data_IF_874212313593
#
_entry.id   IF_874212313593
#
_cell.length_a   1.000
_cell.length_b   1.000
_cell.length_c   1.000
_cell.angle_alpha   90.00
_cell.angle_beta   90.00
_cell.angle_gamma   90.00
#
_symmetry.space_group_name_H-M   'P 1'
#
loop_
_entity.id
_entity.type
_entity.pdbx_description
1 polymer ?
#
# COMPACT_ATOMS: atom_id res chain seq x y z
N UNK A 1 -27.98 -3.29 -16.04
CA UNK A 1 -27.59 -3.58 -14.54
C UNK A 1 -27.89 -4.34 -14.15
N UNK A 2 -27.34 -5.45 -13.78
CA UNK A 2 -27.93 -6.63 -13.14
C UNK A 2 -27.27 -6.27 -11.45
N UNK A 3 -28.51 -6.13 -10.17
CA UNK A 3 -27.69 -5.69 -9.31
C UNK A 3 -27.80 -7.39 -8.77
N UNK A 4 -26.57 -7.88 -8.92
CA UNK A 4 -26.67 -9.44 -8.17
C UNK A 4 -26.79 -9.10 -6.23
N UNK A 5 -27.94 -9.75 -6.55
CA UNK A 5 -28.78 -10.02 -4.84
C UNK A 5 -27.40 -10.99 -3.97
N UNK A 6 -26.79 -10.49 -3.68
CA UNK A 6 -25.74 -11.38 -2.53
C UNK A 6 -27.05 -12.38 -1.65
N UNK A 7 -27.01 -13.46 -1.60
CA UNK A 7 -28.39 -14.27 -0.92
C UNK A 7 -27.66 -13.62 0.52
N UNK A 8 -28.40 -13.31 1.40
CA UNK A 8 -27.83 -12.74 3.32
C UNK A 8 -27.82 -14.21 4.08
N UNK A 9 -26.45 -14.37 4.38
CA UNK A 9 -26.31 -15.44 5.80
C UNK A 9 -26.28 -13.96 6.87
N UNK A 10 -27.35 -14.48 8.04
CA UNK A 10 -27.23 -13.90 9.00
C UNK A 10 -26.37 -14.46 10.26
N UNK A 11 -25.94 -15.40 9.96
CA UNK A 11 -25.49 -16.08 11.42
C UNK A 11 -24.18 -16.48 10.87
N UNK A 12 -23.51 -16.54 12.08
CA UNK A 12 -21.77 -16.47 12.18
C UNK A 12 -21.10 -18.11 12.17
N UNK A 13 -22.67 -18.99 11.92
CA UNK A 13 -22.30 -20.36 11.84
C UNK A 13 -22.94 -21.05 10.92
N UNK A 14 -23.23 -19.92 9.62
CA UNK A 14 -23.47 -20.73 8.69
C UNK A 14 -22.68 -21.11 7.93
N UNK A 15 -22.66 -22.00 6.69
CA UNK A 15 -21.07 -22.91 6.61
C UNK A 15 -20.06 -21.88 5.50
N UNK A 16 -19.29 -21.41 5.49
CA UNK A 16 -18.48 -21.09 4.82
C UNK A 16 -18.68 -21.52 2.88
N UNK A 17 -18.80 -22.57 3.21
CA UNK A 17 -19.20 -23.29 1.55
C UNK A 17 -20.28 -22.38 0.85
N UNK A 18 -21.26 -22.76 1.31
CA UNK A 18 -22.35 -21.93 1.27
C UNK A 18 -22.35 -20.24 1.29
N UNK A 19 -21.47 -19.95 2.16
CA UNK A 19 -21.43 -18.22 1.67
C UNK A 19 -20.38 -17.79 0.51
N UNK A 20 -19.55 -18.55 0.39
CA UNK A 20 -18.53 -18.34 -0.87
C UNK A 20 -19.46 -18.61 -2.33
N UNK A 21 -20.21 -19.95 -2.38
CA UNK A 21 -20.55 -19.81 -3.86
C UNK A 21 -22.18 -19.26 -3.74
N UNK A 22 -22.07 -18.34 -2.65
CA UNK A 22 -23.40 -16.92 -3.13
C UNK A 22 -22.27 -15.73 -4.19
N UNK A 23 -20.95 -16.02 -4.25
CA UNK A 23 -19.79 -14.94 -4.83
C UNK A 23 -20.17 -15.00 -6.12
N UNK A 24 -20.33 -14.37 -7.33
CA UNK A 24 -19.91 -14.58 -8.83
C UNK A 24 -18.62 -14.89 -8.65
N UNK A 25 -18.90 -16.09 -9.90
CA UNK A 25 -17.48 -16.52 -10.21
C UNK A 25 -16.73 -17.44 -9.41
N UNK A 26 -17.05 -17.62 -8.20
CA UNK A 26 -16.70 -18.64 -7.03
C UNK A 26 -17.24 -19.94 -7.69
N UNK A 27 -16.35 -21.10 -7.71
CA UNK A 27 -16.74 -22.49 -8.48
C UNK A 27 -17.10 -23.25 -7.08
N UNK A 28 -18.11 -24.29 -7.03
CA UNK A 28 -17.88 -25.26 -5.78
C UNK A 28 -16.72 -26.07 -5.64
N UNK A 29 -16.15 -26.36 -6.95
CA UNK A 29 -15.23 -27.54 -6.60
C UNK A 29 -14.01 -26.52 -6.18
N UNK A 30 -13.85 -25.48 -6.02
CA UNK A 30 -12.52 -24.39 -5.54
C UNK A 30 -13.08 -24.69 -4.00
N UNK A 31 -13.91 -24.47 -3.93
CA UNK A 31 -14.29 -24.44 -2.66
C UNK A 31 -14.01 -25.00 -1.62
N UNK A 32 -14.58 -26.40 -1.82
CA UNK A 32 -14.42 -27.64 -1.52
C UNK A 32 -12.97 -28.04 -1.52
N UNK A 33 -12.33 -27.70 -2.42
CA UNK A 33 -10.55 -27.40 -2.09
C UNK A 33 -10.06 -26.64 -1.33
N UNK A 34 -10.72 -25.55 -0.76
CA UNK A 34 -10.21 -24.86 0.49
C UNK A 34 -10.48 -25.28 1.80
N UNK A 35 -11.98 -25.75 2.35
CA UNK A 35 -12.34 -25.96 2.76
C UNK A 35 -11.83 -27.42 3.72
N UNK A 36 -10.88 -28.55 2.58
CA UNK A 36 -10.88 -29.56 2.90
C UNK A 36 -8.68 -29.32 3.14
N UNK A 37 -8.20 -27.69 2.92
CA UNK A 37 -7.08 -28.12 2.79
C UNK A 37 -6.76 -27.18 4.77
N UNK A 38 -7.48 -26.23 4.35
CA UNK A 38 -7.17 -25.20 5.67
C UNK A 38 -8.26 -25.44 6.75
N UNK A 39 -9.19 -26.17 6.54
CA UNK A 39 -10.82 -26.89 7.67
C UNK A 39 -11.40 -26.02 8.56
N UNK A 40 -11.63 -24.93 7.39
CA UNK A 40 -12.24 -23.77 7.48
C UNK A 40 -14.03 -24.05 7.28
N UNK A 41 -14.83 -24.31 7.89
CA UNK A 41 -16.03 -25.04 7.90
C UNK A 41 -17.16 -23.91 8.27
N UNK A 42 -16.74 -22.96 9.38
CA UNK A 42 -17.87 -22.16 9.18
C UNK A 42 -17.09 -20.17 9.15
N UNK A 43 -18.38 -19.58 9.31
CA UNK A 43 -17.71 -17.81 8.83
C UNK A 43 -16.91 -18.06 10.11
N UNK A 44 -17.77 -17.93 11.40
CA UNK A 44 -17.24 -17.73 12.52
C UNK A 44 -15.47 -18.62 12.36
N UNK A 45 -15.06 -19.56 11.97
CA UNK A 45 -13.89 -19.94 12.01
C UNK A 45 -13.12 -18.86 10.95
N UNK A 46 -14.09 -18.78 10.17
CA UNK A 46 -12.79 -17.68 9.13
C UNK A 46 -12.90 -16.02 9.49
N UNK A 47 -13.24 -15.34 10.85
CA UNK A 47 -13.20 -14.59 11.19
C UNK A 47 -12.48 -14.67 12.03
N UNK A 48 -11.93 -15.78 13.09
CA UNK A 48 -10.76 -15.83 13.65
C UNK A 48 -9.60 -16.04 13.44
N UNK A 49 -9.92 -15.87 12.20
CA UNK A 49 -8.40 -16.04 11.35
C UNK A 49 -7.56 -15.27 11.46
N UNK A 50 -6.19 -15.13 12.28
CA UNK A 50 -5.29 -13.78 12.31
C UNK A 50 -4.93 -13.78 11.04
N UNK A 51 -4.82 -12.39 10.30
CA UNK A 51 -4.20 -11.75 8.84
C UNK A 51 -3.49 -12.42 8.62
N UNK A 52 -2.10 -12.41 9.33
CA UNK A 52 -1.13 -13.73 8.59
C UNK A 52 -1.41 -14.51 7.87
N UNK A 53 -1.96 -15.70 8.87
CA UNK A 53 -2.39 -16.95 8.82
C UNK A 53 -3.70 -16.61 7.19
N UNK A 54 -4.83 -15.45 7.23
CA UNK A 54 -6.00 -15.64 6.39
C UNK A 54 -4.75 -15.13 4.86
N UNK A 55 -3.91 -13.89 4.71
CA UNK A 55 -3.21 -13.65 3.87
C UNK A 55 -2.27 -14.53 3.31
N UNK A 56 -1.54 -15.67 3.96
CA UNK A 56 -0.44 -16.74 3.80
C UNK A 56 -1.50 -17.67 3.26
N UNK A 57 -3.13 -17.74 3.03
CA UNK A 57 -3.52 -18.98 2.39
C UNK A 57 -3.54 -19.13 0.87
N UNK A 58 -3.15 -19.96 0.12
CA UNK A 58 -2.98 -19.81 -1.23
C UNK A 58 -3.98 -19.92 -1.90
N UNK A 59 -4.64 -18.84 -1.96
CA UNK A 59 -6.34 -18.57 -2.99
C UNK A 59 -6.38 -17.83 -4.12
N UNK A 60 -7.65 -18.61 -4.58
CA UNK A 60 -7.87 -17.64 -5.70
C UNK A 60 -8.05 -16.40 -5.85
N UNK A 61 -7.67 -15.22 -6.77
CA UNK A 61 -7.90 -13.47 -6.26
C UNK A 61 -9.58 -13.46 -6.26
N UNK A 62 -10.53 -14.26 -6.62
CA UNK A 62 -12.12 -14.21 -6.89
C UNK A 62 -12.36 -14.59 -4.76
N UNK A 63 -11.36 -16.24 -4.39
CA UNK A 63 -12.39 -16.38 -3.16
C UNK A 63 -11.24 -15.85 -1.83
N UNK A 64 -10.26 -15.01 -2.25
CA UNK A 64 -9.66 -14.41 -1.33
C UNK A 64 -10.67 -12.65 -0.87
N UNK A 65 -10.92 -12.26 -2.42
CA UNK A 65 -11.67 -11.23 -2.25
C UNK A 65 -13.55 -11.73 -1.60
N UNK A 66 -13.76 -12.78 -1.94
CA UNK A 66 -14.89 -13.12 -0.97
C UNK A 66 -15.05 -13.18 0.17
N UNK A 67 -13.96 -13.77 0.70
CA UNK A 67 -13.97 -14.27 2.48
C UNK A 67 -13.52 -12.59 2.69
N UNK A 68 -12.96 -11.99 2.45
CA UNK A 68 -12.67 -10.51 2.82
C UNK A 68 -14.31 -9.56 2.93
N UNK A 69 -14.96 -9.67 1.87
CA UNK A 69 -16.16 -9.34 1.71
C UNK A 69 -17.28 -9.78 3.19
N UNK A 70 -16.97 -10.96 3.44
CA UNK A 70 -17.68 -12.01 4.20
C UNK A 70 -16.96 -11.63 5.64
N UNK A 71 -15.77 -11.22 6.13
CA UNK A 71 -15.12 -11.04 7.30
C UNK A 71 -15.61 -9.47 7.64
N UNK A 72 -15.54 -9.00 6.76
CA UNK A 72 -16.52 -7.19 6.64
C UNK A 72 -17.90 -6.98 7.17
N UNK A 73 -18.32 -7.71 6.85
CA UNK A 73 -19.93 -7.97 7.11
C UNK A 73 -19.89 -8.08 9.10
N UNK A 74 -18.92 -8.75 9.33
CA UNK A 74 -19.27 -9.38 10.50
C UNK A 74 -18.36 -8.52 11.31
N UNK A 75 -17.32 -8.13 10.69
CA UNK A 75 -16.33 -7.17 12.03
C UNK A 75 -15.87 -6.01 11.23
N UNK A 76 -17.14 -4.76 10.95
CA UNK A 76 -16.87 -3.44 10.88
C UNK A 76 -15.87 -2.98 11.28
N UNK A 77 -15.97 -2.87 12.57
CA UNK A 77 -14.99 -1.88 13.70
C UNK A 77 -13.44 -2.86 13.71
N UNK A 78 -13.17 -3.73 13.00
CA UNK A 78 -11.63 -4.36 13.24
C UNK A 78 -10.90 -3.58 11.88
N UNK A 79 -11.91 -2.72 11.43
CA UNK A 79 -11.02 -1.32 10.02
C UNK A 79 -11.04 -0.41 10.37
N UNK A 80 -10.66 -0.42 11.40
CA UNK A 80 -10.68 1.15 12.04
C UNK A 80 -9.05 1.75 11.77
N UNK A 81 -9.25 2.23 10.87
CA UNK A 81 -8.34 3.18 9.80
C UNK A 81 -7.62 4.02 10.89
N UNK A 82 -6.45 3.54 10.60
CA UNK A 82 -5.50 4.28 11.91
C UNK A 82 -5.16 5.62 11.04
N UNK A 83 -5.48 6.74 11.94
CA UNK A 83 -5.06 7.96 11.69
C UNK A 83 -4.22 8.44 12.80
N UNK A 84 -3.14 9.30 12.03
CA UNK A 84 -1.97 9.73 12.98
C UNK A 84 -1.88 10.83 12.48
N UNK A 85 -2.34 11.91 14.09
CA UNK A 85 -2.28 13.01 13.91
C UNK A 85 -0.90 13.67 13.62
N UNK A 86 -0.65 14.02 12.61
CA UNK A 86 1.19 14.63 12.57
C UNK A 86 1.11 16.09 13.28
N UNK A 87 0.56 16.63 13.87
CA UNK A 87 0.66 17.50 14.66
C UNK A 87 1.37 17.60 15.90
N UNK A 88 1.04 16.22 16.32
CA UNK A 88 1.24 15.78 17.62
C UNK A 88 2.56 15.56 18.08
N UNK A 89 3.11 14.80 16.63
CA UNK A 89 4.27 13.94 16.58
C UNK A 89 5.56 15.12 16.86
N UNK A 90 6.87 14.77 17.18
CA UNK A 90 8.04 15.50 17.55
C UNK A 90 8.63 15.23 15.98
N UNK A 91 9.34 16.57 15.73
CA UNK A 91 10.42 16.48 14.72
C UNK A 91 10.99 15.38 13.94
N UNK A 92 11.65 14.77 14.79
CA UNK A 92 12.85 13.60 14.69
C UNK A 92 12.06 12.82 14.20
N UNK A 93 10.80 12.84 14.32
CA UNK A 93 9.94 11.17 13.96
C UNK A 93 9.68 11.33 12.99
N UNK A 94 9.96 9.77 12.14
CA UNK A 94 10.36 8.90 10.94
C UNK A 94 9.02 10.02 9.82
N UNK A 95 7.85 9.97 10.39
CA UNK A 95 6.84 10.24 9.86
C UNK A 95 7.27 11.91 8.84
N UNK A 96 7.17 12.78 9.84
CA UNK A 96 7.89 14.22 9.98
C UNK A 96 9.41 14.61 8.75
N UNK A 97 9.62 12.94 9.06
CA UNK A 97 11.06 13.47 8.40
C UNK A 97 10.42 12.81 6.36
N UNK A 98 9.64 11.88 6.58
CA UNK A 98 8.86 11.47 5.14
C UNK A 98 8.24 12.98 4.70
N UNK A 99 7.04 13.53 5.41
CA UNK A 99 7.07 14.56 4.88
C UNK A 99 7.58 15.69 4.74
N UNK A 100 8.74 15.87 4.95
CA UNK A 100 10.21 17.04 4.72
C UNK A 100 10.10 16.54 3.36
N UNK A 101 11.20 15.06 3.39
CA UNK A 101 11.42 14.56 1.73
C UNK A 101 10.62 14.80 0.83
N UNK A 102 9.30 14.57 1.21
CA UNK A 102 8.33 14.42 0.13
C UNK A 102 8.14 15.57 -0.29
N UNK A 103 7.70 16.95 0.27
CA UNK A 103 7.40 18.57 0.06
C UNK A 103 8.78 18.83 -0.81
N UNK A 104 10.24 18.62 -0.05
CA UNK A 104 11.40 18.96 -0.76
C UNK A 104 11.16 18.64 -2.11
N UNK A 105 11.57 17.46 -2.45
CA UNK A 105 11.16 16.47 -3.52
C UNK A 105 10.36 17.23 -4.53
N UNK A 106 9.58 17.66 -4.27
CA UNK A 106 8.01 18.09 -5.19
C UNK A 106 8.37 19.26 -5.58
N UNK A 107 9.01 20.10 -4.50
CA UNK A 107 8.90 21.62 -4.90
C UNK A 107 10.26 21.89 -5.90
N UNK A 108 10.88 20.54 -6.57
CA UNK A 108 12.08 20.63 -7.26
C UNK A 108 11.76 20.14 -8.33
N UNK A 109 12.00 19.10 -8.51
CA UNK A 109 11.43 17.72 -9.51
C UNK A 109 10.31 17.93 -10.06
N UNK A 110 8.73 18.31 -9.71
CA UNK A 110 7.52 18.30 -10.65
C UNK A 110 7.09 19.56 -11.82
N UNK A 111 8.22 19.33 -12.85
CA UNK A 111 7.73 19.95 -13.92
C UNK A 111 6.70 19.93 -14.44
N UNK A 112 5.78 21.46 -14.93
CA UNK A 112 4.51 21.67 -15.28
C UNK A 112 4.79 20.87 -17.07
N UNK A 113 5.29 20.11 -17.83
CA UNK A 113 5.42 19.63 -19.02
C UNK A 113 4.94 18.14 -18.65
N UNK A 114 5.06 17.61 -17.52
CA UNK A 114 4.76 16.37 -17.49
C UNK A 114 3.42 16.54 -16.53
N UNK A 115 2.36 17.82 -16.53
CA UNK A 115 0.48 17.91 -16.65
C UNK A 115 0.29 18.67 -17.40
N UNK A 116 0.94 17.94 -18.99
CA UNK A 116 -0.08 19.04 -20.40
C UNK A 116 0.28 20.57 -19.98
N UNK A 117 1.32 21.02 -19.46
CA UNK A 117 1.41 22.10 -19.08
C UNK A 117 0.91 22.83 -18.75
N UNK A 118 0.13 22.47 -17.66
CA UNK A 118 -1.20 22.92 -17.05
C UNK A 118 -0.10 23.08 -15.59
N UNK A 119 0.31 24.29 -14.52
CA UNK A 119 0.94 23.72 -13.36
C UNK A 119 -0.34 23.75 -12.77
N UNK A 120 -1.31 24.13 -12.61
CA UNK A 120 -2.68 23.96 -11.89
C UNK A 120 -3.12 22.53 -11.16
N UNK A 121 -2.59 21.31 -12.58
CA UNK A 121 -3.35 20.36 -12.45
C UNK A 121 -2.23 19.56 -11.16
N UNK A 122 -2.72 18.53 -10.27
CA UNK A 122 -2.34 18.36 -8.68
C UNK A 122 -1.08 17.37 -9.41
N UNK A 123 -0.34 17.25 -8.30
CA UNK A 123 1.03 16.64 -8.17
C UNK A 123 1.03 15.75 -6.60
N UNK A 124 0.91 14.42 -7.26
CA UNK A 124 0.82 13.29 -6.60
C UNK A 124 2.51 12.50 -6.34
N UNK A 125 3.08 12.56 -4.97
CA UNK A 125 4.14 12.15 -5.13
C UNK A 125 4.33 10.94 -4.20
N UNK A 126 4.88 10.03 -4.85
CA UNK A 126 4.85 8.94 -3.86
C UNK A 126 6.88 8.16 -3.43
N UNK A 127 6.97 7.87 -2.02
CA UNK A 127 8.05 7.63 -1.42
C UNK A 127 7.72 6.61 -0.94
N UNK A 128 8.40 5.53 -1.28
CA UNK A 128 8.67 3.71 -1.19
C UNK A 128 10.21 3.58 -0.54
N UNK A 129 9.88 2.91 1.00
CA UNK A 129 11.07 2.44 1.47
C UNK A 129 11.68 0.98 1.25
N UNK A 130 12.77 1.11 1.24
CA UNK A 130 13.30 -0.78 1.47
C UNK A 130 14.34 -1.29 2.34
N UNK A 131 14.55 -2.13 2.15
CA UNK A 131 15.98 -2.29 3.21
C UNK A 131 16.59 -3.26 1.78
N UNK A 132 18.32 -3.00 2.48
CA UNK A 132 19.29 -3.54 1.73
C UNK A 132 19.18 -5.38 2.03
N UNK A 133 19.16 -6.40 1.37
CA UNK A 133 18.74 -7.66 1.49
C UNK A 133 20.29 -7.97 1.82
N UNK A 134 21.29 -7.37 1.74
CA UNK A 134 22.94 -8.14 1.94
C UNK A 134 23.31 -7.27 3.52
N UNK A 135 22.27 -6.43 4.10
CA UNK A 135 22.69 -5.84 5.26
C UNK A 135 21.45 -5.90 6.37
N UNK A 136 19.99 -6.47 5.29
CA UNK A 136 18.91 -6.86 6.59
C UNK A 136 19.10 -8.33 7.31
N UNK A 137 18.79 -8.37 8.43
CA UNK A 137 18.94 -9.55 8.81
C UNK A 137 17.39 -9.83 9.60
N UNK A 138 16.77 -9.22 9.08
CA UNK A 138 15.04 -9.75 9.57
C UNK A 138 14.99 -10.89 8.89
N UNK A 139 14.96 -12.06 9.76
CA UNK A 139 15.07 -13.42 8.96
C UNK A 139 13.65 -13.82 8.41
N UNK A 140 13.96 -14.12 7.70
CA UNK A 140 12.49 -15.32 6.61
C UNK A 140 12.38 -16.32 7.55
N UNK A 141 11.85 -16.47 8.84
CA UNK A 141 11.22 -17.59 9.83
C UNK A 141 10.41 -17.91 9.40
N UNK A 142 10.46 -18.87 8.95
CA UNK A 142 9.48 -20.69 8.26
C UNK A 142 8.06 -20.35 7.52
N UNK A 143 7.63 -21.34 6.95
CA UNK A 143 8.49 -22.49 6.24
C UNK A 143 7.58 -22.51 4.68
N UNK A 144 8.35 -23.45 4.11
CA UNK A 144 8.64 -25.00 3.75
C UNK A 144 9.62 -25.14 2.39
N UNK A 145 10.18 -26.02 3.08
CA UNK A 145 11.59 -27.31 2.41
C UNK A 145 12.43 -26.65 1.20
N UNK A 146 13.44 -26.65 1.70
CA UNK A 146 14.51 -27.31 0.74
C UNK A 146 13.74 -28.16 -0.61
N UNK A 147 14.87 -27.62 -1.55
CA UNK A 147 14.74 -28.09 -2.75
C UNK A 147 13.97 -27.53 -3.81
N UNK A 148 14.13 -25.63 -3.94
CA UNK A 148 14.03 -25.55 -5.28
C UNK A 148 15.00 -24.26 -5.51
N UNK A 149 16.24 -25.11 -6.31
CA UNK A 149 17.28 -24.29 -6.92
C UNK A 149 16.46 -23.48 -7.74
N UNK A 150 16.41 -22.12 -7.93
CA UNK A 150 15.71 -21.90 -9.38
C UNK A 150 16.71 -21.96 -10.61
N UNK A 151 16.13 -22.66 -11.14
CA UNK A 151 16.38 -23.55 -12.86
C UNK A 151 15.96 -22.15 -13.48
N UNK A 152 17.92 -20.82 -13.76
CA UNK A 152 17.61 -19.98 -14.71
C UNK A 152 17.78 -20.98 -16.22
N UNK A 153 16.41 -20.99 -16.72
CA UNK A 153 16.71 -21.63 -18.15
C UNK A 153 17.41 -20.55 -19.41
N UNK A 154 18.15 -21.77 -19.85
CA UNK A 154 19.00 -20.83 -20.71
C UNK A 154 19.07 -19.43 -21.47
N UNK A 155 19.08 -18.48 -21.71
CA UNK A 155 19.35 -17.27 -22.53
C UNK A 155 20.56 -17.18 -23.23
N UNK A 156 20.24 -17.56 -24.48
CA UNK A 156 21.58 -17.98 -25.32
C UNK A 156 22.61 -16.85 -25.27
N UNK A 157 23.89 -17.05 -25.27
CA UNK A 157 25.37 -16.55 -25.42
C UNK A 157 24.96 -16.05 -26.67
N UNK A 158 24.89 -14.54 -26.91
CA UNK A 158 25.02 -13.36 -28.23
C UNK A 158 25.88 -12.57 -27.82
N UNK A 159 27.36 -13.33 -27.80
CA UNK A 159 28.21 -12.57 -27.92
C UNK A 159 28.43 -11.50 -29.04
N UNK A 160 28.04 -9.87 -28.67
CA UNK A 160 28.60 -8.96 -29.62
C UNK A 160 28.69 -7.50 -28.50
N UNK A 161 30.66 -7.91 -28.51
CA UNK A 161 31.17 -6.40 -28.21
C UNK A 161 30.33 -5.50 -28.46
N UNK A 162 29.75 -4.11 -27.92
CA UNK A 162 29.83 -3.02 -28.19
C UNK A 162 30.20 -1.85 -26.95
N UNK A 163 31.17 -0.86 -27.00
CA UNK A 163 31.57 -0.49 -26.41
C UNK A 163 30.54 0.58 -25.51
N UNK A 164 30.74 0.52 -24.33
CA UNK A 164 29.93 1.15 -23.29
C UNK A 164 30.32 2.64 -23.37
N UNK A 165 29.61 3.88 -23.59
CA UNK A 165 29.36 5.31 -24.00
C UNK A 165 29.54 5.40 -21.92
N UNK A 166 30.80 6.23 -21.45
CA UNK A 166 30.46 6.61 -20.56
C UNK A 166 29.55 7.88 -20.31
N UNK A 167 28.47 7.68 -19.31
CA UNK A 167 27.63 8.64 -18.85
C UNK A 167 28.92 9.48 -18.09
N UNK A 168 28.72 10.56 -18.44
CA UNK A 168 29.27 11.59 -17.41
C UNK A 168 28.50 12.04 -15.86
N UNK A 169 29.37 11.91 -15.25
CA UNK A 169 28.85 11.99 -13.52
C UNK A 169 28.21 13.89 -13.47
N UNK A 170 27.12 13.52 -13.13
CA UNK A 170 26.10 14.89 -12.33
C UNK A 170 26.47 14.36 -11.19
N UNK A 171 27.30 14.97 -10.44
CA UNK A 171 27.19 15.25 -8.98
C UNK A 171 26.33 15.40 -7.85
N UNK A 172 26.38 14.70 -6.70
CA UNK A 172 25.79 15.22 -5.44
C UNK A 172 24.95 14.09 -5.02
N UNK A 173 25.68 12.83 -4.27
CA UNK A 173 25.38 11.70 -3.60
C UNK A 173 24.86 12.15 -2.23
N UNK A 174 23.59 12.50 -2.13
CA UNK A 174 23.13 13.04 -0.82
C UNK A 174 22.80 11.56 -0.19
N UNK A 175 23.32 11.14 1.15
CA UNK A 175 23.52 9.69 1.82
C UNK A 175 21.61 9.69 1.88
N UNK A 176 20.75 8.77 0.83
CA UNK A 176 19.66 8.22 1.17
C UNK A 176 19.32 7.29 2.05
N UNK A 177 20.14 7.50 3.30
CA UNK A 177 19.19 6.65 4.24
C UNK A 177 18.16 7.69 5.40
N UNK A 178 17.25 6.87 5.69
CA UNK A 178 16.42 7.38 6.91
C UNK A 178 17.25 6.62 7.84
N UNK A 179 18.29 7.73 8.35
CA UNK A 179 18.90 6.72 9.24
C UNK A 179 18.37 7.13 10.46
N UNK A 180 17.98 6.80 11.31
CA UNK A 180 17.43 6.40 12.66
C UNK A 180 17.94 5.45 13.46
N UNK A 181 19.21 5.04 13.75
CA UNK A 181 19.63 4.03 14.68
C UNK A 181 19.57 4.35 15.54
N UNK A 182 19.12 5.66 16.44
CA UNK A 182 18.95 6.00 17.64
C UNK A 182 17.93 6.59 18.47
N UNK A 183 17.21 6.80 17.50
CA UNK A 183 15.91 7.71 18.17
C UNK A 183 14.83 6.73 18.18
N UNK A 184 14.08 6.98 19.80
CA UNK A 184 12.92 6.36 19.97
C UNK A 184 11.79 7.24 18.58
N UNK A 185 10.76 6.00 18.09
CA UNK A 185 9.93 6.50 16.36
C UNK A 185 11.32 6.70 15.21
N UNK A 186 11.68 5.79 15.30
CA UNK A 186 12.95 5.77 14.42
C UNK A 186 11.86 4.92 12.87
N UNK A 187 11.25 3.88 12.91
CA UNK A 187 9.92 3.96 12.16
C UNK A 187 9.38 3.61 12.90
N UNK A 188 8.12 3.44 11.72
CA UNK A 188 6.40 2.80 12.45
C UNK A 188 6.37 1.64 13.25
N UNK A 189 5.74 2.10 14.42
CA UNK A 189 5.52 1.03 15.65
C UNK A 189 5.31 -0.26 15.18
N UNK A 190 4.48 -0.67 14.25
CA UNK A 190 3.74 -2.22 13.77
C UNK A 190 4.78 -2.16 12.27
N UNK A 191 6.28 -1.79 12.03
CA UNK A 191 6.83 -2.17 11.11
C UNK A 191 7.58 -3.72 11.83
N UNK A 192 7.32 -4.65 10.39
CA UNK A 192 8.02 -5.78 11.41
C UNK A 192 9.80 -6.33 11.06
N UNK A 193 10.18 -5.02 10.54
CA UNK A 193 11.47 -4.83 10.39
C UNK A 193 12.11 -3.60 10.83
N UNK A 194 13.61 -3.95 11.39
CA UNK A 194 14.10 -2.82 12.11
C UNK A 194 15.39 -2.21 11.24
N UNK A 195 15.27 -3.17 10.37
CA UNK A 195 16.62 -2.53 9.66
C UNK A 195 16.50 -1.07 8.75
N UNK A 196 18.33 -0.67 8.53
CA UNK A 196 18.01 0.50 8.12
C UNK A 196 17.07 0.79 6.91
N UNK A 197 16.58 2.09 6.75
CA UNK A 197 15.13 2.39 5.36
C UNK A 197 16.38 3.11 4.63
N UNK A 198 16.14 2.63 2.98
CA UNK A 198 17.10 3.59 1.99
C UNK A 198 15.34 3.88 1.04
N UNK A 199 15.30 4.64 0.52
CA UNK A 199 13.80 5.22 -0.17
C UNK A 199 14.33 6.19 -1.59
N UNK A 200 13.06 5.72 -2.43
CA UNK A 200 12.81 6.28 -3.72
C UNK A 200 11.54 7.37 -3.29
N UNK A 201 12.02 7.94 -4.44
CA UNK A 201 10.62 8.73 -5.21
C UNK A 201 10.61 8.79 -6.29
N UNK A 202 8.96 9.23 -6.61
CA UNK A 202 8.68 9.60 -7.96
C UNK A 202 7.12 10.51 -7.64
N UNK A 203 6.77 11.18 -9.24
CA UNK A 203 5.83 12.21 -9.17
C UNK A 203 4.67 11.20 -10.35
N UNK A 204 3.67 11.82 -10.57
CA UNK A 204 2.62 11.13 -11.05
C UNK A 204 3.10 11.77 -12.51
N UNK A 205 2.80 11.51 -13.94
CA UNK A 205 2.94 12.53 -14.82
C UNK A 205 1.64 12.15 -15.74
N UNK A 206 1.34 13.26 -16.74
CA UNK A 206 0.12 12.58 -17.67
C UNK A 206 0.46 13.22 -18.88
N UNK A 207 0.29 12.02 -19.63
CA UNK A 207 0.28 12.52 -21.69
C UNK A 207 -1.07 13.04 -21.77
N UNK A 208 -1.05 13.34 -23.39
CA UNK A 208 -1.88 13.62 -23.69
C UNK A 208 -2.82 12.21 -24.63
N UNK A 209 -2.68 11.32 -24.63
CA UNK A 209 -3.39 10.14 -24.19
C UNK A 209 -3.41 9.34 -22.82
N UNK A 210 -4.46 8.63 -22.18
CA UNK A 210 -4.57 8.93 -21.07
C UNK A 210 -3.70 7.18 -20.63
N UNK A 211 -3.89 6.47 -21.78
CA UNK A 211 -2.84 5.52 -21.51
C UNK A 211 -1.11 5.26 -20.97
N UNK A 212 -0.67 6.25 -21.58
CA UNK A 212 0.26 6.71 -21.81
C UNK A 212 0.81 7.57 -20.40
N UNK A 213 -0.16 7.90 -19.74
CA UNK A 213 0.02 8.43 -17.98
C UNK A 213 0.45 7.50 -16.80
N UNK A 214 1.18 7.82 -16.07
CA UNK A 214 1.65 6.94 -14.97
C UNK A 214 1.37 7.49 -13.57
N UNK A 215 0.83 6.58 -12.63
CA UNK A 215 0.55 7.19 -11.13
C UNK A 215 1.79 7.68 -10.55
N UNK A 216 2.53 7.66 -9.40
CA UNK A 216 3.52 8.19 -8.87
C UNK A 216 3.80 6.81 -8.10
N UNK A 217 3.00 5.72 -8.02
CA UNK A 217 3.31 4.94 -7.27
C UNK A 217 4.19 4.46 -8.70
N UNK A 218 3.39 4.04 -9.47
CA UNK A 218 4.29 2.97 -10.50
C UNK A 218 5.15 3.52 -10.77
N UNK A 219 5.54 4.91 -11.16
CA UNK A 219 7.06 5.46 -11.50
C UNK A 219 7.81 5.12 -10.55
N UNK A 220 7.90 5.21 -8.96
CA UNK A 220 8.60 4.74 -7.91
C UNK A 220 9.18 3.31 -8.09
N UNK A 221 7.85 2.48 -8.22
CA UNK A 221 8.29 0.96 -8.69
C UNK A 221 8.95 0.71 -9.94
N UNK A 222 9.20 1.54 -10.72
CA UNK A 222 9.87 1.24 -11.80
C UNK A 222 11.07 1.80 -11.71
N UNK A 223 11.25 2.61 -11.17
CA UNK A 223 12.68 3.31 -10.99
C UNK A 223 13.46 2.37 -9.71
N UNK A 224 12.70 1.34 -9.01
CA UNK A 224 12.84 0.74 -7.76
C UNK A 224 13.90 -0.45 -8.81
N UNK A 225 13.04 -0.92 -9.64
CA UNK A 225 12.97 -2.35 -10.87
C UNK A 225 14.30 -1.66 -11.59
N UNK A 226 14.55 -0.84 -11.89
CA UNK A 226 15.61 -0.35 -12.92
C UNK A 226 16.78 -0.70 -12.38
N UNK A 227 16.61 -0.26 -10.82
CA UNK A 227 17.96 -0.42 -9.86
C UNK A 227 18.06 -1.97 -9.39
N UNK A 228 17.18 -3.07 -10.22
CA UNK A 228 17.38 -4.39 -9.42
C UNK A 228 16.94 -4.69 -8.12
N UNK A 229 16.12 -4.05 -7.28
CA UNK A 229 15.49 -3.82 -6.25
C UNK A 229 14.24 -5.14 -6.35
N UNK A 230 14.68 -6.56 -5.36
CA UNK A 230 13.57 -7.47 -5.45
C UNK A 230 11.97 -6.71 -4.99
N UNK A 231 11.10 -7.31 -5.17
CA UNK A 231 10.02 -7.00 -4.49
C UNK A 231 9.71 -7.48 -3.02
N UNK A 232 10.56 -8.31 -2.80
CA UNK A 232 10.82 -8.26 -1.34
C UNK A 232 11.41 -7.53 -0.26
N UNK A 233 11.73 -6.58 -0.84
CA UNK A 233 13.07 -5.29 -0.43
C UNK A 233 11.97 -4.43 0.22
N UNK A 234 10.72 -4.35 -0.52
CA UNK A 234 9.95 -2.73 0.29
C UNK A 234 9.40 -3.10 1.66
N UNK A 235 9.11 -2.27 1.91
CA UNK A 235 8.58 -2.17 3.45
C UNK A 235 7.20 -0.88 3.69
N UNK A 236 7.80 0.45 3.29
CA UNK A 236 6.66 1.14 3.53
C UNK A 236 6.51 1.87 2.57
N UNK A 237 4.79 2.20 1.83
CA UNK A 237 4.31 3.09 0.66
C UNK A 237 4.00 4.53 1.26
N UNK A 238 4.17 5.20 0.86
CA UNK A 238 3.59 6.67 0.64
C UNK A 238 3.29 7.37 -0.23
N UNK A 239 2.12 8.23 0.19
CA UNK A 239 1.24 8.97 -1.05
C UNK A 239 0.70 10.23 -0.37
N UNK A 240 1.34 11.14 -1.69
CA UNK A 240 0.97 12.63 -0.89
C UNK A 240 0.44 13.20 -2.44
N UNK A 241 -0.81 13.76 -2.32
CA UNK A 241 -1.68 14.68 -3.20
C UNK A 241 -1.35 16.15 -2.56
N UNK A 242 -0.96 17.27 -3.70
CA UNK A 242 -0.85 18.78 -3.62
C UNK A 242 -2.19 18.09 -4.22
N UNK A 243 -3.60 18.78 -3.94
CA UNK A 243 -4.50 19.76 -4.54
C UNK A 243 -4.44 20.74 -4.10
N UNK A 244 -4.46 22.11 -4.97
CA UNK A 244 -4.19 23.13 -5.28
C UNK A 244 -5.55 24.40 -4.27
N UNK A 245 -6.19 23.27 -4.60
CA UNK A 245 -7.83 23.69 -3.56
C UNK A 245 -7.52 22.68 -2.25
N UNK A 246 -6.98 23.33 -1.33
CA UNK A 246 -7.41 22.84 0.59
C UNK A 246 -9.13 22.38 0.92
N UNK A 247 -9.91 22.25 -0.03
CA UNK A 247 -10.83 21.93 0.23
C UNK A 247 -11.31 20.78 0.54
N UNK A 248 -10.63 19.54 0.23
CA UNK A 248 -10.65 18.35 0.42
C UNK A 248 -9.75 17.60 1.50
N UNK A 249 -9.70 17.66 2.30
CA UNK A 249 -8.47 16.80 3.13
C UNK A 249 -8.17 15.32 3.00
N UNK A 250 -9.46 14.79 2.51
CA UNK A 250 -8.95 12.98 2.05
C UNK A 250 -7.75 12.43 1.29
N UNK A 251 -7.45 11.58 2.05
CA UNK A 251 -6.40 10.57 1.77
C UNK A 251 -6.22 10.45 0.06
N UNK A 252 -5.56 10.39 -0.69
CA UNK A 252 -5.31 9.88 -1.88
C UNK A 252 -4.92 8.85 -1.86
N UNK A 253 -6.11 7.45 -2.18
CA UNK A 253 -5.76 6.13 -2.27
C UNK A 253 -5.52 5.95 -3.65
N UNK A 254 -4.33 4.58 -3.51
CA UNK A 254 -3.99 4.21 -5.12
C UNK A 254 -5.20 3.96 -5.96
N UNK A 255 -4.84 3.90 -7.07
CA UNK A 255 -5.88 3.47 -8.16
C UNK A 255 -6.04 1.75 -8.21
N UNK A 256 -6.97 1.71 -9.10
CA UNK A 256 -7.10 -0.28 -9.19
C UNK A 256 -5.38 -0.67 -9.94
N UNK A 257 -4.73 -0.61 -10.85
CA UNK A 257 -3.67 -0.73 -11.39
C UNK A 257 -2.34 -0.40 -10.36
N UNK A 258 -2.36 0.37 -9.49
CA UNK A 258 -1.16 0.44 -8.32
C UNK A 258 -1.69 -0.36 -7.02
N UNK A 259 -3.04 -0.56 -6.88
CA UNK A 259 -2.90 -1.37 -5.82
C UNK A 259 -3.00 -3.04 -6.41
N UNK A 260 -3.14 -3.01 -7.75
CA UNK A 260 -2.95 -4.56 -7.91
C UNK A 260 -1.80 -4.79 -7.94
N UNK A 261 -0.43 -3.70 -8.67
CA UNK A 261 0.81 -4.06 -8.32
C UNK A 261 1.55 -3.76 -6.83
N UNK A 262 0.68 -3.18 -5.59
CA UNK A 262 1.31 -3.07 -4.36
C UNK A 262 0.44 -4.31 -3.79
N UNK A 263 -0.20 -5.06 -4.16
CA UNK A 263 -1.06 -6.00 -3.65
C UNK A 263 0.03 -7.14 -3.82
N UNK A 264 0.57 -7.40 -5.17
CA UNK A 264 1.76 -8.35 -5.81
C UNK A 264 3.04 -8.23 -4.83
N UNK A 265 3.78 -7.05 -4.41
CA UNK A 265 4.67 -6.54 -3.86
C UNK A 265 4.53 -7.19 -2.18
N UNK A 266 3.24 -6.79 -1.90
CA UNK A 266 2.82 -7.26 -0.52
C UNK A 266 2.86 -9.08 0.27
N UNK A 267 2.85 -9.55 -1.12
CA UNK A 267 2.10 -10.84 -1.28
C UNK A 267 3.70 -11.67 -1.12
N UNK A 268 4.96 -10.93 -2.28
CA UNK A 268 6.22 -11.10 -2.37
C UNK A 268 7.56 -10.96 -0.62
N UNK A 269 6.78 -10.28 0.13
CA UNK A 269 7.45 -9.48 1.11
C UNK A 269 6.67 -10.68 2.23
N UNK A 270 5.22 -11.12 2.43
CA UNK A 270 4.78 -11.90 2.81
C UNK A 270 5.19 -13.38 2.58
N UNK A 271 5.32 -13.66 2.03
CA UNK A 271 5.80 -15.10 1.24
C UNK A 271 7.50 -15.16 1.95
N UNK A 272 8.56 -14.37 2.12
CA UNK A 272 9.93 -14.20 1.84
C UNK A 272 9.73 -13.63 3.66
N UNK A 273 9.35 -13.31 3.90
CA UNK A 273 9.21 -12.43 5.63
C UNK A 273 8.25 -12.70 6.29
N UNK A 274 7.15 -13.29 5.97
CA UNK A 274 5.99 -13.40 6.72
C UNK A 274 5.73 -12.22 7.20
N UNK A 275 6.18 -11.08 6.68
CA UNK A 275 5.51 -9.42 7.22
C UNK A 275 4.73 -8.93 5.93
N UNK A 276 4.32 -7.90 6.45
CA UNK A 276 3.66 -6.97 5.43
C UNK A 276 4.20 -5.62 5.18
N UNK A 277 3.22 -5.22 4.06
CA UNK A 277 3.68 -3.78 3.51
C UNK A 277 2.31 -2.61 3.59
N UNK A 278 2.85 -1.64 4.25
CA UNK A 278 1.82 -0.78 5.24
C UNK A 278 1.70 0.89 4.00
N UNK A 279 0.27 0.94 3.27
CA UNK A 279 0.29 2.17 3.18
C UNK A 279 0.14 3.41 4.02
N UNK A 280 0.53 4.68 3.84
CA UNK A 280 0.33 5.48 4.19
C UNK A 280 0.12 6.85 3.55
N UNK A 281 -0.87 7.45 3.25
CA UNK A 281 -1.33 8.09 3.30
C UNK A 281 -1.80 9.30 3.53
N UNK A 282 -1.37 10.19 3.47
CA UNK A 282 -1.22 11.68 3.69
C UNK A 282 -2.83 12.27 3.18
N UNK A 283 -3.13 13.65 4.33
CA UNK A 283 -3.90 14.43 3.51
C UNK A 283 -3.52 15.23 2.73
N UNK A 284 -4.48 15.38 2.18
CA UNK A 284 -4.29 16.16 0.25
C UNK A 284 -4.07 17.83 0.55
N UNK A 285 -3.84 18.31 1.66
CA UNK A 285 -3.29 19.32 1.82
C UNK A 285 -1.51 19.97 1.82
N UNK A 286 -1.72 21.22 0.95
CA UNK A 286 -0.21 21.33 0.92
C UNK A 286 1.17 21.39 1.75
N UNK A 287 0.52 20.93 3.28
CA UNK A 287 1.44 20.83 4.50
C UNK A 287 0.51 19.63 5.56
N UNK A 288 0.85 18.38 5.12
CA UNK A 288 0.05 17.23 5.50
C UNK A 288 0.33 17.53 7.18
N UNK A 289 -1.55 17.22 7.82
CA UNK A 289 -1.58 17.54 8.88
C UNK A 289 -2.13 15.88 9.81
N UNK A 290 -2.64 15.03 8.65
CA UNK A 290 -2.87 13.55 9.29
C UNK A 290 -2.35 12.59 8.29
N UNK A 291 -2.18 11.69 8.98
CA UNK A 291 -1.50 10.49 8.00
C UNK A 291 -2.54 9.10 8.32
N UNK A 292 -3.09 8.68 7.36
CA UNK A 292 -3.83 7.29 6.57
C UNK A 292 -2.92 6.45 7.09
N UNK A 293 -2.93 5.34 7.50
CA UNK A 293 -2.55 3.94 7.65
C UNK A 293 -3.45 2.58 7.34
N UNK A 294 -3.00 1.93 6.07
CA UNK A 294 -3.52 0.69 6.65
C UNK A 294 -2.83 -0.04 5.68
N UNK A 295 -2.61 -1.60 5.84
CA UNK A 295 -2.27 -2.83 5.33
C UNK A 295 -2.55 -2.78 3.76
N UNK A 296 -1.70 -3.24 2.64
CA UNK A 296 -1.99 -2.76 1.56
C UNK A 296 -2.92 -4.02 1.06
N UNK A 297 -3.43 -4.96 1.95
CA UNK A 297 -4.23 -6.48 1.41
C UNK A 297 -5.06 -5.53 1.49
N UNK A 298 -5.60 -4.74 2.92
CA UNK A 298 -7.18 -3.78 3.19
C UNK A 298 -7.72 -3.19 2.47
N UNK A 299 -7.00 -2.69 1.29
CA UNK A 299 -7.05 -1.27 0.26
C UNK A 299 -8.51 -1.67 -0.35
N UNK A 300 -9.19 -2.59 -0.76
CA UNK A 300 -10.30 -2.76 -1.27
C UNK A 300 -11.60 -2.35 -0.65
N UNK A 301 -11.18 -2.32 0.48
CA UNK A 301 -12.42 -2.12 0.93
C UNK A 301 -13.04 -0.81 1.39
N UNK A 302 -12.94 -0.21 0.44
CA UNK A 302 -13.91 0.75 0.31
C UNK A 302 -15.35 1.42 0.39
N UNK A 303 -15.57 0.55 -0.32
CA UNK A 303 -17.07 0.38 -0.59
C UNK A 303 -18.27 0.16 0.41
N UNK A 304 -18.07 0.39 1.80
CA UNK A 304 -18.83 0.21 3.42
C UNK A 304 -19.06 1.46 4.02
N UNK A 305 -20.20 1.11 4.67
CA UNK A 305 -20.28 2.66 5.80
C UNK A 305 -19.48 2.72 6.62
N UNK A 306 -18.54 1.97 6.81
CA UNK A 306 -17.18 2.51 7.84
C UNK A 306 -16.26 3.03 6.81
N UNK A 307 -15.99 2.84 6.01
CA UNK A 307 -15.19 4.08 5.23
C UNK A 307 -15.61 5.10 5.14
N UNK A 308 -17.05 5.35 4.76
CA UNK A 308 -17.96 6.89 4.99
C UNK A 308 -18.01 7.72 5.92
N UNK A 309 -18.16 6.94 7.23
CA UNK A 309 -17.83 6.90 8.60
C UNK A 309 -16.39 7.70 8.82
N UNK A 310 -15.41 6.91 9.03
CA UNK A 310 -14.29 7.13 8.89
C UNK A 310 -13.27 8.79 7.97
N UNK A 311 -14.39 8.62 6.74
CA UNK A 311 -13.81 10.28 6.31
C UNK A 311 -15.15 10.85 7.10
N UNK A 312 -16.05 10.92 7.54
CA UNK A 312 -16.49 12.28 7.99
C UNK A 312 -16.52 12.37 9.60
N UNK A 313 -15.89 11.39 10.06
CA UNK A 313 -15.87 10.78 11.82
C UNK A 313 -14.52 11.30 12.30
N UNK A 314 -13.68 11.13 11.64
CA UNK A 314 -12.21 10.56 12.04
C UNK A 314 -11.48 11.55 11.05
N UNK A 315 -11.68 11.63 9.71
CA UNK A 315 -10.67 12.67 8.94
C UNK A 315 -11.49 13.98 9.03
N UNK A 316 -12.49 14.58 8.73
CA UNK A 316 -13.27 16.04 9.33
C UNK A 316 -13.50 16.25 10.48
N UNK A 317 -13.48 15.62 11.54
CA UNK A 317 -13.74 16.32 13.09
C UNK A 317 -13.34 17.39 13.59
N UNK A 318 -12.54 17.49 12.86
CA UNK A 318 -11.55 18.86 13.31
C UNK A 318 -11.76 19.86 12.65
N UNK A 319 -12.52 20.45 11.91
CA UNK A 319 -13.00 21.62 11.08
C UNK A 319 -14.41 22.14 11.66
N UNK A 320 -15.15 21.54 12.22
CA UNK A 320 -16.57 21.98 12.20
C UNK A 320 -16.69 22.77 13.82
N UNK A 321 -15.52 22.33 14.55
CA UNK A 321 -14.96 23.58 15.29
C UNK A 321 -14.98 24.68 15.72
N UNK A 322 -14.76 25.25 14.59
CA UNK A 322 -14.11 26.69 13.35
C UNK A 322 -15.39 27.25 13.46
N UNK A 323 -16.38 26.59 12.75
CA UNK A 323 -17.72 27.36 12.44
C UNK A 323 -18.88 28.11 13.15
N UNK A 324 -18.73 26.79 14.41
CA UNK A 324 -19.48 27.28 15.83
C UNK A 324 -19.00 28.50 16.74
N UNK A 325 -17.75 28.67 16.57
CA UNK A 325 -17.59 29.85 17.10
C UNK A 325 -17.63 30.94 16.66
N UNK A 326 -17.23 31.04 15.27
CA UNK A 326 -17.31 32.38 14.36
C UNK A 326 -18.67 33.25 14.51
N UNK A 327 -19.91 32.53 14.91
CA UNK A 327 -20.98 32.61 14.75
C UNK A 327 -21.62 33.62 16.41
N UNK A 328 -20.40 33.67 17.15
CA UNK A 328 -21.12 34.64 18.45
C UNK A 328 -19.99 35.03 18.71
N UNK A 329 -19.63 36.25 17.44
CA UNK A 329 -19.28 37.52 18.21
C UNK A 329 -19.57 39.13 17.64
#
# INVERSE_FOLDING_TARGET
>A
MQVHTIREFKERATPLAFALTTFPGVSEDKVLELLLNYRLETIDQLLELKPKVFYGMKLTPKILDAMERIRLRYEPEREAYRTIDLSKLPASNFFKKVVKITLDFRGSNAHKSWRKQDATRPIVTSLITYVDSTTCFCQAHGTISASQTPSLGPMGRGSSSLSSPQRQGSTGGTSHYIDASAAAGAYPENSWCRCPRKWELAVNYELSTPSGSRCSEQNCLGKLAAMGLATCNLREIFVHGDMHNNEDPNPLFPCGVCENMLRRITHDVQKEYGGDVTLYMFDQVREPKKLVCIPVQEISHREGSNFKRFIQEDLRSGEDDKFLNSSIS
#
